data_IF_525956017858
#
_entry.id   IF_525956017858
#
_cell.length_a   1.000
_cell.length_b   1.000
_cell.length_c   1.000
_cell.angle_alpha   90.00
_cell.angle_beta   90.00
_cell.angle_gamma   90.00
#
_symmetry.space_group_name_H-M   'P 1'
#
loop_
_entity.id
_entity.type
_entity.pdbx_description
1 polymer ?
#
# COMPACT_ATOMS: atom_id res chain seq x y z
N UNK A 1 5.11 24.96 -4.77
CA UNK A 1 4.35 23.96 -6.21
C UNK A 1 5.25 23.02 -5.53
N UNK A 2 6.60 22.92 -5.43
CA UNK A 2 7.43 21.47 -4.90
C UNK A 2 6.81 21.10 -3.49
N UNK A 3 6.91 21.90 -2.96
CA UNK A 3 5.74 21.61 -1.21
C UNK A 3 4.77 20.74 -1.42
N UNK A 4 4.19 21.74 -2.12
CA UNK A 4 2.53 20.77 -2.37
C UNK A 4 3.00 19.25 -3.08
N UNK A 5 3.31 19.36 -4.04
CA UNK A 5 3.42 17.96 -4.83
C UNK A 5 4.15 16.77 -3.98
N UNK A 6 4.47 17.19 -2.85
CA UNK A 6 5.29 16.53 -1.96
C UNK A 6 4.35 15.61 -0.67
N UNK A 7 3.71 17.01 -0.63
CA UNK A 7 2.18 16.73 0.49
C UNK A 7 1.25 15.91 -0.15
N UNK A 8 1.10 16.21 -1.25
CA UNK A 8 -0.04 15.08 -2.27
C UNK A 8 0.43 13.38 -2.16
N UNK A 9 1.69 13.62 -2.44
CA UNK A 9 2.59 12.32 -2.67
C UNK A 9 2.27 11.60 -1.66
N UNK A 10 3.11 12.27 0.15
CA UNK A 10 2.80 11.76 1.13
C UNK A 10 1.39 11.21 1.45
N UNK A 11 0.20 11.98 1.13
CA UNK A 11 -1.23 11.46 1.11
C UNK A 11 -1.73 10.07 1.10
N UNK A 12 -1.27 10.31 -0.48
CA UNK A 12 -1.47 9.09 -1.65
C UNK A 12 -1.19 8.01 -1.20
N UNK A 13 0.28 7.70 -0.48
CA UNK A 13 1.46 6.70 -0.09
C UNK A 13 0.42 6.13 1.19
N UNK A 14 -0.16 7.23 2.06
CA UNK A 14 -0.46 6.84 3.38
C UNK A 14 -2.33 6.17 3.07
N UNK A 15 -2.41 6.54 2.20
CA UNK A 15 -4.04 5.34 1.68
C UNK A 15 -3.50 4.34 1.01
N UNK A 16 -2.22 4.00 0.72
CA UNK A 16 -1.92 2.75 0.46
C UNK A 16 -1.71 2.99 -1.50
N UNK A 17 -2.00 3.85 -1.93
CA UNK A 17 -1.73 4.44 -3.10
C UNK A 17 -0.45 3.96 -3.51
N UNK A 18 0.22 3.81 -4.50
CA UNK A 18 1.58 3.73 -5.59
C UNK A 18 1.52 4.77 -6.16
N UNK A 19 2.87 5.41 -6.34
CA UNK A 19 2.88 6.77 -6.67
C UNK A 19 3.78 6.73 -7.78
N UNK A 20 3.66 7.25 -9.16
CA UNK A 20 4.72 7.66 -10.02
C UNK A 20 5.11 8.81 -10.11
N UNK A 21 6.18 9.32 -10.12
CA UNK A 21 6.97 10.73 -9.67
C UNK A 21 7.66 10.93 -10.87
N UNK A 22 7.35 12.68 -11.13
CA UNK A 22 8.82 12.79 -12.78
C UNK A 22 9.03 14.20 -11.94
N UNK A 23 10.73 14.04 -11.94
CA UNK A 23 11.00 15.53 -11.18
C UNK A 23 11.76 16.14 -12.36
N UNK A 24 11.82 17.31 -13.13
CA UNK A 24 12.68 17.94 -13.61
C UNK A 24 14.24 18.74 -12.97
N UNK A 25 15.06 17.47 -13.49
CA UNK A 25 16.57 17.48 -12.88
C UNK A 25 17.86 18.52 -13.69
N UNK A 26 17.25 18.99 -14.73
CA UNK A 26 18.07 19.68 -15.62
C UNK A 26 17.27 20.39 -16.53
N UNK A 27 17.61 21.66 -16.80
CA UNK A 27 16.97 22.23 -18.43
C UNK A 27 17.77 22.98 -18.59
N UNK A 28 18.16 23.28 -19.98
CA UNK A 28 18.99 24.32 -20.72
C UNK A 28 17.90 24.91 -22.07
N UNK A 29 18.72 26.38 -22.85
CA UNK A 29 17.79 26.92 -23.27
C UNK A 29 16.62 27.28 -23.02
N UNK A 30 15.36 27.16 -24.27
CA UNK A 30 14.20 28.00 -24.02
C UNK A 30 13.31 26.81 -23.75
N UNK A 31 13.02 26.36 -22.60
CA UNK A 31 11.86 25.22 -21.97
C UNK A 31 11.01 25.61 -21.54
N UNK A 32 9.93 24.79 -21.32
CA UNK A 32 8.61 25.11 -20.30
C UNK A 32 8.78 24.79 -19.00
N UNK A 33 9.66 24.14 -18.65
CA UNK A 33 10.03 23.00 -17.31
C UNK A 33 11.82 24.18 -16.70
N UNK A 34 10.98 23.83 -15.64
CA UNK A 34 12.55 24.50 -14.75
C UNK A 34 13.38 23.32 -13.68
N UNK A 35 14.20 22.98 -13.46
CA UNK A 35 14.77 22.53 -12.69
C UNK A 35 14.02 22.09 -11.29
N UNK A 36 13.39 21.21 -10.12
CA UNK A 36 12.92 21.16 -9.63
C UNK A 36 10.99 21.23 -9.99
N UNK A 37 10.82 21.44 -10.76
CA UNK A 37 9.42 21.00 -11.90
C UNK A 37 8.80 19.51 -11.11
N UNK A 38 7.75 19.56 -10.53
CA UNK A 38 7.36 17.80 -10.50
C UNK A 38 5.69 17.83 -10.96
N UNK A 39 5.62 16.32 -11.68
CA UNK A 39 4.61 15.93 -11.68
C UNK A 39 4.18 14.43 -11.08
N UNK A 40 3.77 14.54 -10.69
CA UNK A 40 3.09 12.65 -9.90
C UNK A 40 1.75 12.61 -10.49
N UNK A 41 1.35 10.99 -10.65
CA UNK A 41 0.53 10.24 -10.59
C UNK A 41 0.19 9.04 -9.89
N UNK A 42 -1.37 8.54 -10.27
CA UNK A 42 -1.36 7.10 -8.85
C UNK A 42 -1.94 5.86 -10.38
N UNK A 43 -2.31 4.86 -10.17
CA UNK A 43 -2.57 3.90 -11.06
C UNK A 43 -4.13 4.48 -11.42
N UNK A 44 -5.08 5.06 -10.53
CA UNK A 44 -6.49 5.62 -10.53
C UNK A 44 -6.58 6.56 -11.64
N UNK A 45 -5.26 7.26 -12.06
CA UNK A 45 -4.91 8.58 -12.81
C UNK A 45 -5.10 10.04 -12.18
N UNK A 46 -5.52 9.82 -10.90
CA UNK A 46 -5.51 11.05 -10.12
C UNK A 46 -4.02 11.48 -10.45
N UNK A 47 -3.68 12.68 -10.82
CA UNK A 47 -2.25 13.43 -10.84
C UNK A 47 -2.34 14.91 -9.89
N UNK A 48 -1.05 15.22 -10.00
CA UNK A 48 -0.63 16.41 -9.19
C UNK A 48 0.50 16.97 -9.77
N UNK A 49 0.61 18.68 -9.97
CA UNK A 49 1.87 19.16 -10.30
C UNK A 49 2.00 19.43 -11.65
N UNK A 50 3.28 19.75 -12.52
CA UNK A 50 3.39 19.95 -13.68
C UNK A 50 4.67 19.84 -13.63
N UNK A 51 5.51 19.46 -14.97
CA UNK A 51 6.63 19.86 -15.44
C UNK A 51 6.75 21.27 -16.58
N UNK A 52 5.40 21.44 -16.88
CA UNK A 52 5.68 22.12 -18.17
C UNK A 52 5.46 21.66 -19.23
N UNK A 53 4.76 22.25 -20.34
CA UNK A 53 4.99 22.25 -21.77
C UNK A 53 3.92 20.61 -22.06
N UNK A 54 2.85 20.54 -22.59
CA UNK A 54 1.95 20.11 -23.11
C UNK A 54 2.01 18.60 -23.66
N UNK A 55 3.04 18.70 -24.44
CA UNK A 55 4.07 17.55 -25.62
C UNK A 55 4.92 16.81 -24.85
N UNK A 56 5.59 17.60 -23.56
CA UNK A 56 6.84 16.99 -22.75
C UNK A 56 5.80 16.15 -21.34
N UNK A 57 4.48 16.86 -21.05
CA UNK A 57 3.91 16.12 -19.87
C UNK A 57 3.28 14.76 -20.40
N UNK A 58 2.62 15.07 -21.79
CA UNK A 58 1.86 13.82 -21.90
C UNK A 58 3.07 12.50 -22.17
N UNK A 59 4.10 13.05 -23.04
CA UNK A 59 5.28 11.87 -22.87
C UNK A 59 5.39 11.38 -21.42
N UNK A 60 6.12 12.38 -20.79
CA UNK A 60 6.84 11.56 -19.51
C UNK A 60 5.15 10.80 -18.55
N UNK A 61 3.74 11.57 -18.75
CA UNK A 61 2.95 10.89 -18.53
C UNK A 61 3.12 9.32 -18.38
N UNK A 62 2.95 9.38 -19.97
CA UNK A 62 2.35 7.58 -20.53
C UNK A 62 4.04 6.67 -20.15
N UNK A 63 5.25 7.41 -19.74
CA UNK A 63 6.24 6.59 -19.13
C UNK A 63 6.24 6.76 -17.75
N UNK A 64 5.73 7.48 -16.65
CA UNK A 64 4.98 7.10 -15.27
C UNK A 64 3.90 6.24 -15.47
N UNK A 65 2.86 6.08 -16.58
CA UNK A 65 1.67 5.10 -16.63
C UNK A 65 2.60 3.35 -17.01
N UNK A 66 3.52 3.72 -17.77
CA UNK A 66 3.80 2.46 -18.15
C UNK A 66 4.93 1.72 -16.90
N UNK A 67 5.79 2.70 -15.95
CA UNK A 67 6.30 2.54 -14.87
C UNK A 67 5.01 1.51 -13.87
N UNK A 68 4.04 2.10 -13.54
CA UNK A 68 2.86 1.87 -12.90
C UNK A 68 2.14 0.72 -13.08
N UNK A 69 2.02 0.42 -14.58
CA UNK A 69 1.64 -0.60 -14.92
C UNK A 69 2.52 -1.85 -15.05
N UNK A 70 3.99 -1.54 -15.46
CA UNK A 70 4.90 -2.85 -15.56
C UNK A 70 4.91 -4.33 -14.50
N UNK A 71 3.87 -3.74 -13.14
CA UNK A 71 3.99 -4.70 -11.83
C UNK A 71 5.21 -4.12 -10.95
N UNK A 72 4.88 -4.64 -9.95
CA UNK A 72 6.03 -4.01 -8.59
C UNK A 72 7.58 -4.50 -8.71
N UNK A 73 7.00 -6.00 -9.60
CA UNK A 73 8.39 -6.40 -9.73
C UNK A 73 9.49 -6.41 -10.78
N UNK A 74 8.77 -5.71 -12.05
CA UNK A 74 9.75 -4.68 -12.97
C UNK A 74 10.03 -3.87 -12.28
N UNK A 75 9.57 -3.08 -11.78
CA UNK A 75 10.02 -1.45 -11.33
C UNK A 75 11.29 -1.50 -10.21
N UNK A 76 10.55 -2.66 -9.49
CA UNK A 76 11.94 -2.45 -8.18
C UNK A 76 12.92 -3.10 -9.08
N UNK A 77 13.43 -4.02 -9.82
CA UNK A 77 14.44 -4.26 -10.53
C UNK A 77 15.26 -3.67 -11.87
N UNK A 78 14.44 -2.27 -11.85
CA UNK A 78 15.17 -1.19 -12.86
C UNK A 78 15.21 0.12 -12.22
N UNK A 79 14.90 0.21 -10.76
CA UNK A 79 14.57 1.54 -10.32
C UNK A 79 14.27 2.91 -10.64
N UNK A 80 14.63 3.66 -10.42
CA UNK A 80 14.37 4.82 -11.23
C UNK A 80 14.93 5.18 -12.84
N UNK A 81 13.84 5.86 -13.85
CA UNK A 81 14.13 6.22 -14.96
C UNK A 81 14.86 7.57 -15.21
N UNK A 82 16.01 7.96 -16.10
CA UNK A 82 16.65 8.94 -16.23
C UNK A 82 16.39 9.42 -17.63
N UNK A 83 15.58 10.29 -18.42
CA UNK A 83 15.27 10.39 -19.36
C UNK A 83 15.80 11.87 -20.39
N UNK A 84 16.26 12.33 -21.15
CA UNK A 84 17.04 13.76 -21.68
C UNK A 84 16.00 13.65 -22.74
N UNK A 85 14.98 14.95 -23.20
CA UNK A 85 13.92 15.25 -24.20
C UNK A 85 14.51 16.75 -24.44
N UNK A 86 14.36 16.38 -25.73
CA UNK A 86 15.25 17.37 -26.87
C UNK A 86 14.38 17.90 -27.29
N UNK A 87 13.59 19.57 -27.15
CA UNK A 87 12.58 20.16 -28.22
C UNK A 87 12.97 20.86 -29.12
N UNK A 88 13.49 19.88 -30.24
CA UNK A 88 13.87 20.59 -31.56
C UNK A 88 13.28 19.32 -32.88
N UNK A 89 12.67 20.36 -33.97
CA UNK A 89 12.44 19.12 -35.00
C UNK A 89 13.24 18.47 -35.24
N UNK A 90 14.65 19.05 -35.70
CA UNK A 90 15.54 18.07 -36.41
C UNK A 90 16.65 17.30 -35.40
N UNK A 91 16.76 16.88 -34.61
CA UNK A 91 16.98 16.24 -32.95
C UNK A 91 17.76 14.64 -33.92
N UNK A 92 18.41 14.28 -34.65
CA UNK A 92 19.34 13.25 -35.05
C UNK A 92 20.59 13.39 -34.47
N UNK A 93 20.62 11.71 -33.60
CA UNK A 93 21.87 11.21 -33.33
C UNK A 93 22.24 11.53 -32.19
N UNK A 94 20.92 11.90 -31.36
CA UNK A 94 21.93 12.01 -29.56
C UNK A 94 20.63 10.90 -29.30
N UNK A 95 21.60 10.82 -27.66
CA UNK A 95 21.16 9.84 -26.91
C UNK A 95 19.81 9.94 -25.88
N UNK A 96 18.90 10.60 -26.54
CA UNK A 96 17.67 11.93 -25.92
C UNK A 96 16.39 11.48 -27.21
N UNK A 97 14.81 11.73 -26.25
CA UNK A 97 13.83 11.13 -26.81
C UNK A 97 13.60 12.81 -27.71
N UNK A 98 13.54 12.79 -28.67
CA UNK A 98 13.19 14.21 -29.80
C UNK A 98 11.33 14.44 -29.44
N UNK A 99 11.35 15.99 -29.18
CA UNK A 99 10.19 15.99 -28.93
C UNK A 99 9.99 17.49 -29.75
N UNK A 100 8.65 17.22 -30.93
CA UNK A 100 8.45 18.32 -31.61
C UNK A 100 7.68 19.40 -31.04
N UNK A 101 8.58 20.35 -30.71
CA UNK A 101 7.98 21.42 -29.99
C UNK A 101 8.50 22.96 -30.55
N UNK A 102 7.86 23.88 -31.01
CA UNK A 102 8.59 25.37 -31.16
C UNK A 102 9.64 25.79 -30.24
N UNK A 103 9.87 25.08 -29.03
CA UNK A 103 10.84 25.22 -28.23
C UNK A 103 12.01 24.59 -28.03
N UNK A 104 13.36 25.82 -28.20
CA UNK A 104 14.54 25.02 -28.69
C UNK A 104 15.20 24.93 -27.29
N UNK A 105 15.56 23.86 -26.87
CA UNK A 105 16.03 23.17 -25.53
C UNK A 105 16.23 21.71 -25.27
N UNK A 106 16.95 21.46 -23.81
CA UNK A 106 17.36 20.03 -23.79
C UNK A 106 16.62 19.71 -21.89
N UNK A 107 15.70 19.04 -21.57
CA UNK A 107 15.42 19.07 -20.56
C UNK A 107 15.42 17.54 -19.68
N UNK A 108 16.17 17.46 -18.60
CA UNK A 108 16.17 16.22 -18.43
C UNK A 108 15.44 15.63 -17.07
N UNK A 109 14.61 14.52 -17.15
CA UNK A 109 13.68 14.22 -16.22
C UNK A 109 13.90 13.30 -15.62
N UNK A 110 14.15 13.08 -13.86
CA UNK A 110 14.19 11.68 -13.35
C UNK A 110 12.88 11.51 -12.69
N UNK A 111 12.25 9.75 -13.08
CA UNK A 111 11.50 9.40 -13.16
C UNK A 111 11.17 7.97 -11.88
N UNK A 112 10.40 7.60 -11.25
CA UNK A 112 10.21 7.29 -9.91
C UNK A 112 8.98 6.65 -9.73
N UNK A 113 8.86 5.26 -8.93
CA UNK A 113 8.04 4.88 -8.48
C UNK A 113 7.81 4.55 -6.97
N UNK A 114 7.06 4.81 -5.81
CA UNK A 114 7.08 4.62 -4.84
C UNK A 114 6.02 4.03 -4.66
N UNK A 115 6.04 2.70 -4.09
CA UNK A 115 5.12 2.34 -3.49
C UNK A 115 4.68 2.33 -1.86
N UNK A 116 3.74 2.60 -1.33
CA UNK A 116 3.21 2.60 0.29
C UNK A 116 3.70 1.56 1.09
N UNK A 117 4.00 2.26 2.51
CA UNK A 117 5.19 1.23 3.23
C UNK A 117 3.51 -0.16 3.83
N UNK A 118 3.60 -1.10 4.41
CA UNK A 118 1.86 -1.92 4.87
C UNK A 118 2.30 -1.04 5.86
N UNK A 119 0.63 -0.95 6.22
CA UNK A 119 -0.12 -0.34 7.35
C UNK A 119 -0.94 -1.64 7.61
N UNK A 120 -0.52 -2.00 9.06
CA UNK A 120 -1.35 -3.58 9.29
C UNK A 120 -1.99 -3.31 10.46
N UNK A 121 -3.26 -3.43 10.68
CA UNK A 121 -4.36 -3.52 11.41
C UNK A 121 -4.33 -4.89 12.56
N UNK A 122 -4.42 -4.86 13.66
CA UNK A 122 -3.74 -6.17 14.22
C UNK A 122 -5.33 -5.94 15.24
N UNK A 123 -5.99 -6.70 15.12
CA UNK A 123 -7.33 -6.98 15.35
C UNK A 123 -7.19 -7.84 16.76
N UNK A 124 -6.92 -7.75 17.70
CA UNK A 124 -6.57 -8.63 18.87
C UNK A 124 -4.88 -8.33 19.09
N UNK A 125 -4.58 -7.03 20.62
CA UNK A 125 -3.91 -6.62 21.15
C UNK A 125 -3.30 -8.05 22.43
N UNK A 126 -3.73 -8.92 21.86
CA UNK A 126 -2.88 -9.82 23.06
C UNK A 126 -1.00 -9.91 22.69
N UNK A 127 -0.46 -11.45 23.37
CA UNK A 127 1.07 -11.45 23.00
C UNK A 127 1.08 -11.29 21.85
N UNK A 128 0.24 -12.09 20.78
CA UNK A 128 0.59 -12.17 19.31
C UNK A 128 0.75 -10.85 18.95
N UNK A 129 -0.53 -10.09 18.93
CA UNK A 129 -0.35 -8.96 18.53
C UNK A 129 0.52 -7.71 18.74
N UNK A 130 1.50 -7.84 20.03
CA UNK A 130 2.25 -7.16 20.57
C UNK A 130 3.65 -7.44 19.72
N UNK A 131 3.94 -8.65 19.43
CA UNK A 131 4.78 -9.22 18.97
C UNK A 131 4.41 -8.78 17.57
N UNK A 132 3.58 -9.21 16.99
CA UNK A 132 3.59 -8.48 15.24
C UNK A 132 4.23 -7.23 15.76
N UNK A 133 3.26 -6.02 16.27
CA UNK A 133 3.36 -4.78 16.64
C UNK A 133 4.96 -4.69 16.68
N UNK A 134 5.97 -4.75 17.12
CA UNK A 134 7.54 -5.14 17.49
C UNK A 134 8.19 -5.13 15.86
N UNK A 135 7.80 -6.41 15.27
CA UNK A 135 8.11 -6.33 13.90
C UNK A 135 7.75 -5.37 12.96
N UNK A 136 6.31 -4.73 13.29
CA UNK A 136 6.10 -3.72 11.89
C UNK A 136 7.01 -2.73 12.77
N UNK A 137 7.70 -2.01 13.81
CA UNK A 137 8.04 -1.09 14.11
C UNK A 137 9.83 -1.38 13.54
N UNK A 138 10.48 -2.73 13.78
CA UNK A 138 11.71 -2.86 13.24
C UNK A 138 11.67 -2.60 12.13
N UNK A 139 10.73 -3.23 11.40
CA UNK A 139 10.50 -2.80 9.74
C UNK A 139 10.47 -1.77 9.26
N UNK A 140 9.95 -0.68 9.73
CA UNK A 140 9.48 0.75 9.61
C UNK A 140 8.15 0.45 9.23
N UNK A 141 7.05 -0.46 8.81
CA UNK A 141 5.56 -0.55 8.95
C UNK A 141 4.74 0.64 9.68
N UNK A 142 4.32 0.88 9.35
CA UNK A 142 2.73 1.37 10.25
C UNK A 142 1.98 0.24 10.30
N UNK A 143 1.58 0.48 11.77
CA UNK A 143 0.49 -0.77 12.43
C UNK A 143 -0.53 0.09 13.39
N UNK A 144 -1.74 -0.26 13.31
CA UNK A 144 -2.50 0.05 14.21
C UNK A 144 -3.36 -0.84 14.82
N UNK A 145 -3.86 -1.11 16.33
CA UNK A 145 -4.21 -2.08 17.23
C UNK A 145 -6.01 -1.62 17.26
N UNK A 146 -6.45 -2.82 17.28
CA UNK A 146 -7.67 -2.72 17.86
C UNK A 146 -8.13 -4.06 18.21
N UNK A 147 -8.86 -3.72 20.27
CA UNK A 147 -8.82 -4.56 21.16
C UNK A 147 -10.75 -4.13 21.62
N UNK A 148 -11.70 -5.03 22.18
CA UNK A 148 -12.39 -4.74 22.90
C UNK A 148 -12.44 -4.08 24.24
N UNK A 149 -11.27 -4.76 24.88
CA UNK A 149 -10.21 -4.20 26.09
C UNK A 149 -8.91 -3.16 25.68
N UNK A 150 -9.29 -2.30 26.76
CA UNK A 150 -9.03 -1.20 26.85
C UNK A 150 -7.18 -1.05 26.59
N UNK A 151 -7.10 -1.48 27.73
CA UNK A 151 -5.65 -2.02 28.14
C UNK A 151 -5.30 -2.86 27.65
N UNK A 152 -5.65 -3.16 26.00
CA UNK A 152 -4.56 -4.14 25.44
C UNK A 152 -4.87 -2.82 23.76
N UNK A 153 -5.20 -2.26 24.16
CA UNK A 153 -5.33 -0.78 22.55
C UNK A 153 -5.32 0.42 22.92
N UNK A 154 -3.71 0.76 24.17
CA UNK A 154 -3.67 1.92 24.77
C UNK A 154 -2.13 2.03 24.42
N UNK A 155 -1.54 2.91 24.52
CA UNK A 155 -0.48 3.79 24.19
C UNK A 155 1.00 3.72 24.59
N UNK A 156 0.27 3.28 26.09
CA UNK A 156 1.94 2.85 27.07
C UNK A 156 1.98 1.43 26.09
N UNK A 157 1.43 0.21 25.93
CA UNK A 157 1.40 -0.98 25.40
C UNK A 157 1.75 -0.87 24.33
N UNK A 158 1.23 0.18 23.23
CA UNK A 158 1.74 0.37 21.68
C UNK A 158 2.09 1.83 21.68
N UNK A 159 3.26 1.83 21.90
CA UNK A 159 3.52 3.27 21.96
C UNK A 159 3.89 4.29 20.12
N UNK A 160 4.26 3.14 19.24
CA UNK A 160 4.42 3.44 17.88
C UNK A 160 2.94 3.35 17.18
N UNK A 161 1.73 3.16 17.69
CA UNK A 161 0.61 2.40 16.44
C UNK A 161 0.17 3.83 16.22
N UNK A 162 0.02 3.85 14.54
CA UNK A 162 -0.58 4.99 14.25
C UNK A 162 -2.00 5.22 14.64
N UNK A 163 -2.83 4.13 15.06
CA UNK A 163 -4.03 4.77 15.36
C UNK A 163 -4.62 3.20 16.38
N UNK A 164 -5.27 3.49 17.14
CA UNK A 164 -5.76 2.94 18.91
C UNK A 164 -7.25 2.51 18.76
N UNK A 165 -7.65 1.71 18.74
CA UNK A 165 -9.08 1.39 18.88
C UNK A 165 -9.40 0.34 19.98
N UNK A 166 -9.96 1.26 20.88
CA UNK A 166 -10.64 0.53 21.94
C UNK A 166 -11.97 0.43 22.18
N UNK A 167 -12.36 0.02 21.32
CA UNK A 167 -14.32 0.25 21.33
C UNK A 167 -14.59 -1.48 21.21
N UNK A 168 -16.18 -1.55 20.79
CA UNK A 168 -16.97 -2.91 20.52
C UNK A 168 -16.55 -2.65 18.60
N UNK A 169 -17.01 -4.25 18.36
CA UNK A 169 -16.35 -4.09 17.20
C UNK A 169 -17.30 -3.42 15.88
N UNK A 170 -19.01 -3.17 16.76
CA UNK A 170 -19.47 -2.12 15.70
C UNK A 170 -19.06 -0.55 16.02
N UNK A 171 -18.76 -0.38 17.06
CA UNK A 171 -18.80 1.21 17.08
C UNK A 171 -16.96 1.18 16.49
N UNK A 172 -15.91 0.26 16.21
CA UNK A 172 -15.42 0.26 15.23
C UNK A 172 -15.19 0.56 13.83
N UNK A 173 -16.38 -0.37 13.25
CA UNK A 173 -16.59 -0.41 12.41
C UNK A 173 -18.11 0.73 11.77
N UNK A 174 -18.19 1.66 12.67
CA UNK A 174 -18.94 2.35 12.49
C UNK A 174 -18.47 3.86 11.78
N UNK A 175 -17.31 3.27 11.94
CA UNK A 175 -16.29 4.61 11.25
C UNK A 175 -15.30 4.41 10.55
N UNK A 176 -15.77 3.05 9.46
CA UNK A 176 -15.15 2.41 8.26
C UNK A 176 -16.07 2.00 7.57
N UNK A 177 -15.96 2.61 6.02
CA UNK A 177 -16.01 2.01 4.67
C UNK A 177 -15.02 1.26 4.15
N UNK A 178 -15.27 1.48 2.53
CA UNK A 178 -14.49 0.53 1.69
C UNK A 178 -13.48 1.33 1.52
N UNK A 179 -13.24 2.69 1.34
CA UNK A 179 -12.80 3.78 1.12
C UNK A 179 -11.44 4.13 2.50
N UNK A 180 -11.99 4.12 3.17
CA UNK A 180 -11.30 4.61 4.68
C UNK A 180 -10.19 2.98 4.78
N UNK A 181 -10.68 1.81 4.85
CA UNK A 181 -10.02 0.73 5.02
C UNK A 181 -8.93 0.18 3.91
N UNK A 182 -8.92 0.86 2.77
CA UNK A 182 -7.65 0.30 1.56
C UNK A 182 -6.48 1.16 2.53
N UNK A 183 -6.53 2.12 3.48
CA UNK A 183 -4.67 2.44 4.26
C UNK A 183 -4.46 1.50 5.05
N UNK A 184 -4.87 0.54 5.01
CA UNK A 184 -4.67 -0.66 5.79
C UNK A 184 -3.60 -2.21 4.66
N UNK A 185 -3.37 -2.00 4.76
CA UNK A 185 -2.26 -3.48 3.70
C UNK A 185 -3.11 -4.70 4.07
N UNK A 186 -3.35 -4.99 5.45
CA UNK A 186 -3.52 -6.20 5.69
C UNK A 186 -4.27 -5.93 7.28
N UNK A 187 -5.21 -7.18 7.24
CA UNK A 187 -5.77 -6.97 8.91
C UNK A 187 -5.72 -8.17 9.20
N UNK A 188 -5.15 -8.43 10.60
CA UNK A 188 -5.08 -9.39 11.40
C UNK A 188 -6.30 -10.17 12.38
N UNK A 189 -6.88 -10.65 12.35
CA UNK A 189 -7.29 -11.32 13.48
C UNK A 189 -6.41 -12.45 14.18
N UNK A 190 -6.35 -11.55 15.64
CA UNK A 190 -5.01 -12.23 16.43
C UNK A 190 -5.94 -12.40 17.83
N UNK A 191 -6.79 -12.06 18.03
CA UNK A 191 -8.28 -12.12 18.93
C UNK A 191 -7.80 -13.96 19.82
N UNK A 192 -8.35 -13.60 20.79
CA UNK A 192 -8.22 -14.79 21.79
C UNK A 192 -9.83 -15.13 21.81
N UNK A 193 -10.80 -14.41 21.50
CA UNK A 193 -12.02 -14.15 22.02
C UNK A 193 -12.73 -14.54 20.50
N UNK A 194 -13.73 -16.10 20.08
CA UNK A 194 -14.34 -16.07 19.04
C UNK A 194 -14.84 -15.85 18.35
N UNK A 195 -15.95 -15.08 19.12
CA UNK A 195 -16.99 -14.14 18.80
C UNK A 195 -16.53 -13.16 18.26
N UNK A 196 -15.98 -12.20 19.30
CA UNK A 196 -15.29 -11.05 18.88
C UNK A 196 -14.61 -10.83 17.34
N UNK A 197 -13.61 -12.07 16.69
CA UNK A 197 -12.77 -12.08 16.06
C UNK A 197 -13.74 -12.34 14.46
N UNK A 198 -15.12 -13.17 14.76
CA UNK A 198 -15.86 -13.28 13.78
C UNK A 198 -16.73 -12.26 13.94
N UNK A 199 -17.43 -11.65 14.80
CA UNK A 199 -18.57 -10.18 13.92
C UNK A 199 -17.17 -9.30 13.42
N UNK A 200 -15.39 -9.65 14.28
CA UNK A 200 -14.78 -8.24 13.18
C UNK A 200 -14.78 -8.80 11.81
N UNK A 201 -14.42 -10.15 11.53
CA UNK A 201 -14.31 -10.70 10.25
C UNK A 201 -15.60 -10.52 9.25
N UNK A 202 -16.73 -10.47 9.58
CA UNK A 202 -17.88 -10.23 9.24
C UNK A 202 -17.82 -8.75 8.67
N UNK A 203 -17.70 -8.28 9.53
CA UNK A 203 -18.21 -6.47 9.64
C UNK A 203 -17.33 -6.18 8.67
N UNK A 204 -15.74 -6.38 8.36
CA UNK A 204 -15.03 -5.76 7.52
C UNK A 204 -15.10 -6.42 6.21
N UNK A 205 -15.26 -7.75 5.46
CA UNK A 205 -15.63 -8.58 4.60
C UNK A 205 -17.18 -7.64 3.87
N UNK A 206 -17.90 -7.35 4.76
CA UNK A 206 -18.98 -7.11 4.60
C UNK A 206 -19.13 -5.12 4.14
N UNK A 207 -17.48 -4.56 4.11
CA UNK A 207 -17.50 -3.27 3.47
C UNK A 207 -16.18 -3.38 2.40
N UNK A 208 -16.24 -4.59 2.22
CA UNK A 208 -15.22 -4.93 1.18
C UNK A 208 -15.85 -5.37 -0.04
N UNK A 209 -15.90 -4.33 -1.27
CA UNK A 209 -16.36 -4.28 -2.37
C UNK A 209 -15.65 -4.65 -3.71
N UNK A 210 -14.91 -6.10 -3.15
CA UNK A 210 -13.87 -6.97 -4.11
C UNK A 210 -12.78 -6.05 -4.32
N UNK A 211 -12.22 -5.29 -3.73
CA UNK A 211 -11.22 -4.77 -3.75
C UNK A 211 -9.80 -5.97 -2.84
N UNK A 212 -8.56 -5.49 -3.79
CA UNK A 212 -7.07 -6.27 -3.42
C UNK A 212 -6.74 -6.06 -2.03
N UNK A 213 -7.39 -4.90 -1.45
CA UNK A 213 -7.28 -4.61 -0.30
C UNK A 213 -8.27 -3.92 0.84
N UNK A 214 -7.91 -4.35 2.00
CA UNK A 214 -7.15 -4.78 3.00
C UNK A 214 -6.84 -6.47 2.55
N UNK A 215 -5.88 -7.08 2.84
CA UNK A 215 -6.07 -8.62 2.75
C UNK A 215 -6.13 -8.60 3.92
N UNK A 216 -6.71 -9.92 4.25
CA UNK A 216 -7.25 -10.58 5.74
C UNK A 216 -6.68 -11.62 5.85
N UNK A 217 -6.01 -11.56 7.27
CA UNK A 217 -5.55 -13.04 8.00
C UNK A 217 -5.86 -13.31 9.13
N UNK A 218 -6.10 -14.69 9.39
CA UNK A 218 -6.57 -15.01 10.58
C UNK A 218 -5.95 -16.63 11.51
N UNK A 219 -5.01 -15.79 12.92
CA UNK A 219 -4.81 -16.82 13.29
C UNK A 219 -5.74 -18.53 13.64
N UNK A 220 -5.23 -19.02 13.95
CA UNK A 220 -6.24 -20.35 14.22
C UNK A 220 -5.84 -22.03 12.99
N UNK A 221 -6.23 -23.06 14.16
CA UNK A 221 -6.26 -24.07 13.41
C UNK A 221 -7.56 -24.40 12.33
N UNK A 222 -7.19 -25.19 11.29
CA UNK A 222 -8.08 -25.11 9.92
C UNK A 222 -9.72 -25.45 10.44
N UNK A 223 -9.67 -26.23 11.84
CA UNK A 223 -11.18 -26.07 12.27
C UNK A 223 -11.66 -25.31 12.74
N UNK A 224 -10.78 -24.16 13.30
CA UNK A 224 -11.54 -22.53 13.55
C UNK A 224 -12.02 -22.23 12.13
N UNK A 225 -10.98 -22.14 11.44
CA UNK A 225 -11.57 -21.64 10.18
C UNK A 225 -12.41 -22.22 9.44
N UNK A 226 -12.98 -23.38 9.31
CA UNK A 226 -13.99 -24.36 9.25
C UNK A 226 -15.24 -23.46 9.41
N UNK A 227 -15.30 -23.50 10.82
CA UNK A 227 -16.35 -23.10 11.55
C UNK A 227 -16.80 -21.25 11.05
N UNK A 228 -15.65 -20.94 11.20
CA UNK A 228 -16.01 -19.48 10.91
C UNK A 228 -16.60 -19.33 8.97
N UNK A 229 -15.93 -19.93 8.51
CA UNK A 229 -16.49 -20.46 6.97
C UNK A 229 -18.26 -20.60 7.24
N UNK A 230 -18.46 -21.56 7.48
CA UNK A 230 -20.34 -22.18 7.75
C UNK A 230 -21.05 -20.69 8.33
N UNK A 231 -20.35 -20.53 9.28
CA UNK A 231 -21.41 -18.88 10.22
C UNK A 231 -20.96 -18.00 8.72
N UNK A 232 -19.92 -17.79 8.47
CA UNK A 232 -20.04 -16.43 7.06
C UNK A 232 -20.94 -16.62 6.25
N UNK A 233 -20.98 -18.24 5.84
CA UNK A 233 -22.01 -18.37 4.19
C UNK A 233 -23.03 -18.24 4.68
N UNK A 234 -23.78 -18.70 6.04
CA UNK A 234 -25.10 -18.66 6.89
C UNK A 234 -25.50 -17.16 6.77
N UNK A 235 -24.48 -15.97 7.04
CA UNK A 235 -24.55 -15.02 7.16
C UNK A 235 -24.55 -13.84 5.70
N UNK A 236 -24.16 -14.95 4.75
CA UNK A 236 -24.51 -14.48 3.33
C UNK A 236 -23.12 -13.47 2.35
N UNK A 237 -22.12 -14.11 3.42
CA UNK A 237 -20.78 -13.79 2.73
C UNK A 237 -20.36 -14.84 1.86
N UNK A 238 -20.55 -14.15 0.56
CA UNK A 238 -19.63 -15.11 -0.78
C UNK A 238 -18.15 -16.08 -0.26
N UNK A 239 -18.71 -17.10 -1.19
CA UNK A 239 -17.50 -18.34 -0.93
C UNK A 239 -16.00 -17.61 -1.74
N UNK A 240 -16.04 -17.00 -2.48
CA UNK A 240 -15.14 -15.77 -3.24
C UNK A 240 -14.63 -15.34 -2.14
N UNK A 241 -15.13 -14.24 -1.26
CA UNK A 241 -14.59 -13.60 -0.46
C UNK A 241 -14.05 -13.89 0.56
N UNK A 242 -14.77 -15.51 0.91
CA UNK A 242 -13.56 -16.36 2.00
C UNK A 242 -12.48 -16.90 1.86
N UNK A 243 -12.20 -17.55 0.54
CA UNK A 243 -11.36 -17.79 -0.40
C UNK A 243 -9.86 -16.97 -0.06
N UNK A 244 -10.47 -15.81 -0.18
CA UNK A 244 -9.34 -14.68 -0.02
C UNK A 244 -8.60 -14.59 1.57
N UNK A 245 -9.21 -14.81 2.31
CA UNK A 245 -8.96 -14.95 3.92
C UNK A 245 -7.76 -16.00 3.82
N UNK A 246 -6.78 -15.62 4.54
CA UNK A 246 -5.46 -16.46 4.68
C UNK A 246 -5.64 -16.93 6.06
N UNK A 247 -5.98 -18.36 6.30
CA UNK A 247 -5.92 -19.07 7.51
C UNK A 247 -5.63 -20.64 7.57
N UNK A 248 -4.61 -20.86 8.28
CA UNK A 248 -3.48 -20.00 9.21
C UNK A 248 -2.46 -19.32 8.62
N UNK A 249 -3.14 -18.20 9.17
CA UNK A 249 -1.58 -16.87 8.65
C UNK A 249 -0.31 -17.04 9.27
N UNK A 250 0.71 -16.72 8.23
CA UNK A 250 2.18 -16.91 8.17
C UNK A 250 2.46 -18.01 7.71
N UNK A 251 3.98 -17.55 7.47
CA UNK A 251 4.55 -18.79 6.71
C UNK A 251 4.50 -20.13 7.30
N UNK A 252 5.01 -21.38 6.73
CA UNK A 252 4.82 -22.24 7.56
C UNK A 252 5.98 -22.43 7.75
N UNK A 253 6.63 -22.22 8.64
CA UNK A 253 8.65 -22.40 9.81
C UNK A 253 8.46 -22.83 11.03
N UNK A 254 7.08 -23.41 11.56
CA UNK A 254 7.06 -24.28 12.64
C UNK A 254 7.17 -23.79 13.81
N UNK A 255 6.24 -22.25 13.81
CA UNK A 255 6.03 -20.96 14.48
C UNK A 255 5.28 -21.50 15.51
N UNK A 256 5.92 -21.68 17.49
CA UNK A 256 5.54 -22.05 18.45
C UNK A 256 5.11 -20.39 19.17
N UNK A 257 6.18 -19.94 19.43
CA UNK A 257 6.01 -19.09 20.36
C UNK A 257 5.09 -17.21 19.26
N UNK A 258 4.56 -16.66 20.65
CA UNK A 258 4.02 -15.10 20.28
C UNK A 258 4.66 -14.82 18.75
N UNK A 259 6.65 -14.65 19.31
CA UNK A 259 7.44 -13.80 18.48
C UNK A 259 7.76 -14.73 17.09
N UNK A 260 7.71 -15.83 17.51
CA UNK A 260 7.76 -16.51 16.18
C UNK A 260 7.17 -16.19 15.33
N UNK A 261 5.29 -16.61 15.74
CA UNK A 261 4.53 -15.84 14.84
C UNK A 261 4.37 -15.02 14.44
N UNK A 262 4.71 -14.13 15.01
CA UNK A 262 5.18 -12.64 14.62
C UNK A 262 6.03 -12.65 13.41
N UNK A 263 7.27 -12.94 13.59
CA UNK A 263 8.34 -13.39 12.60
C UNK A 263 7.44 -14.06 11.46
N UNK A 264 6.75 -15.63 11.22
CA UNK A 264 5.84 -15.82 10.36
C UNK A 264 5.24 -14.87 9.27
N UNK A 265 4.34 -14.35 10.09
CA UNK A 265 3.33 -13.24 9.74
C UNK A 265 3.83 -12.59 8.79
N UNK A 266 4.82 -11.57 9.55
CA UNK A 266 5.68 -10.90 8.67
C UNK A 266 6.22 -11.07 7.38
N UNK A 267 6.96 -12.12 7.82
CA UNK A 267 7.50 -12.79 6.46
C UNK A 267 6.68 -13.01 5.34
N UNK A 268 5.40 -13.55 5.87
CA UNK A 268 4.27 -13.67 4.40
C UNK A 268 3.81 -12.20 4.34
N UNK A 269 3.12 -11.73 4.98
CA UNK A 269 3.37 -9.99 4.08
C UNK A 269 4.41 -9.51 3.68
N UNK A 270 5.35 -9.44 3.96
CA UNK A 270 5.99 -8.98 3.08
C UNK A 270 6.28 -9.92 1.69
N UNK A 271 6.56 -11.62 1.76
CA UNK A 271 6.25 -12.04 0.46
C UNK A 271 5.47 -11.22 -0.30
N UNK A 272 3.64 -11.18 0.19
CA UNK A 272 2.99 -10.61 -0.55
C UNK A 272 3.15 -9.32 -1.02
N UNK A 273 3.79 -8.24 -0.83
CA UNK A 273 4.25 -6.75 -0.70
C UNK A 273 5.30 -7.01 -2.04
N UNK A 274 6.41 -8.21 -2.15
CA UNK A 274 7.15 -7.95 -2.87
C UNK A 274 7.30 -9.18 -4.08
N UNK A 275 6.05 -9.86 -4.05
CA UNK A 275 6.27 -10.87 -5.42
C UNK A 275 4.74 -10.39 -5.67
N UNK A 276 4.03 -9.85 -5.49
CA UNK A 276 2.00 -10.15 -5.73
C UNK A 276 1.61 -10.99 -5.07
N UNK A 277 0.12 -11.33 -5.39
CA UNK A 277 -0.40 -11.85 -4.47
C UNK A 277 -0.51 -13.45 -4.85
N UNK A 278 0.74 -14.23 -5.39
CA UNK A 278 0.94 -15.47 -5.23
C UNK A 278 1.74 -15.66 -4.16
N UNK A 279 2.44 -16.64 -3.37
CA UNK A 279 2.71 -17.47 -2.64
C UNK A 279 3.10 -18.67 -3.08
N UNK A 280 3.54 -18.48 -4.41
CA UNK A 280 4.04 -20.00 -5.15
C UNK A 280 5.58 -20.10 -5.21
#
# INVERSE_FOLDING_TARGET
>A
MTRAVLIWVLERLERGESVAMASVIEASGSVPGKPGARLALTPSGARFGTIGGAGLELKVENALRGMLNGGRQQVREKGGRVETFVLYKDAKGEEATPLDSLCGGRVTVAMEVMDPMPHVLIAGGGHVGRAVAIVCDTLGWSHSVFDVRAEYADAERYPFASELHASSVSGFLEGEDSDSLVRFSDVLLLGHDWAVDQEFLLGVLGRLEGGARPRIGAIGSTVKWNAFREAAVDAGVSEEALDSVRCPIGLDIGADSPEEIAVAVCAEIMSLEKRGDSLD
#
